data_IF_715973891630
#
_entry.id   IF_715973891630
#
_cell.length_a   1.000
_cell.length_b   1.000
_cell.length_c   1.000
_cell.angle_alpha   90.00
_cell.angle_beta   90.00
_cell.angle_gamma   90.00
#
_symmetry.space_group_name_H-M   'P 1'
#
loop_
_entity.id
_entity.type
_entity.pdbx_description
1 polymer ?
#
# COMPACT_ATOMS: atom_id res chain seq x y z
N UNK A 1 -18.61 22.92 9.35
CA UNK A 1 -18.52 21.83 9.28
C UNK A 1 -18.57 21.24 7.72
N UNK A 2 -19.07 21.93 6.85
CA UNK A 2 -18.96 21.18 5.25
C UNK A 2 -17.33 20.82 4.83
N UNK A 3 -16.67 21.84 5.49
CA UNK A 3 -15.20 21.54 5.29
C UNK A 3 -14.32 20.21 5.47
N UNK A 4 -15.33 20.46 7.29
CA UNK A 4 -14.39 18.85 7.07
C UNK A 4 -14.92 17.86 7.24
N UNK A 5 -16.25 17.52 6.67
CA UNK A 5 -16.94 16.44 6.19
C UNK A 5 -16.77 16.31 4.33
N UNK A 6 -15.71 17.03 3.72
CA UNK A 6 -15.13 17.68 2.46
C UNK A 6 -13.74 16.74 3.00
N UNK A 7 -13.12 16.92 3.42
CA UNK A 7 -11.51 16.59 3.77
C UNK A 7 -11.40 14.99 4.51
N UNK A 8 -12.52 14.70 5.63
CA UNK A 8 -12.82 13.36 5.44
C UNK A 8 -13.20 12.71 4.86
N UNK A 9 -14.30 12.38 3.60
CA UNK A 9 -14.17 12.01 2.17
C UNK A 9 -13.15 12.22 1.59
N UNK A 10 -12.61 12.91 1.04
CA UNK A 10 -11.06 13.03 0.16
C UNK A 10 -10.10 12.29 0.91
N UNK A 11 -9.67 12.25 2.54
CA UNK A 11 -8.58 11.61 3.20
C UNK A 11 -9.20 9.96 2.97
N UNK A 12 -10.61 9.93 3.19
CA UNK A 12 -10.72 8.50 3.46
C UNK A 12 -10.81 7.64 2.36
N UNK A 13 -10.97 8.37 0.93
CA UNK A 13 -11.01 7.77 -0.60
C UNK A 13 -9.84 7.51 -1.20
N UNK A 14 -8.74 8.47 -0.56
CA UNK A 14 -7.47 8.95 -0.95
C UNK A 14 -6.66 7.72 -0.05
N UNK A 15 -6.76 7.16 1.11
CA UNK A 15 -6.66 5.72 2.10
C UNK A 15 -6.80 4.76 1.86
N UNK A 16 -7.89 4.34 0.59
CA UNK A 16 -8.35 3.41 0.63
C UNK A 16 -8.00 3.20 -0.67
N UNK A 17 -7.60 3.99 -1.75
CA UNK A 17 -7.37 4.18 -3.05
C UNK A 17 -5.44 3.56 -3.00
N UNK A 18 -5.12 4.25 -2.15
CA UNK A 18 -3.15 3.88 -1.75
C UNK A 18 -3.08 2.64 -1.42
N UNK A 19 -4.03 2.00 -0.51
CA UNK A 19 -4.32 0.84 0.63
C UNK A 19 -4.43 -0.28 -0.57
N UNK A 20 -5.46 -0.26 -1.29
CA UNK A 20 -5.90 -1.01 -2.79
C UNK A 20 -4.73 -1.13 -4.40
N UNK A 21 -3.92 -0.16 -3.82
CA UNK A 21 -3.24 -0.08 -5.61
C UNK A 21 -1.18 -0.71 -4.59
N UNK A 22 -1.23 -0.30 -3.72
CA UNK A 22 -0.36 -0.81 -2.67
C UNK A 22 -0.31 -2.21 -2.62
N UNK A 23 -1.34 -2.62 -1.96
CA UNK A 23 -1.94 -4.64 -2.17
C UNK A 23 -1.47 -5.09 -3.04
N UNK A 24 -2.24 -4.47 -4.55
CA UNK A 24 -2.22 -5.33 -5.82
C UNK A 24 -1.10 -4.86 -6.54
N UNK A 25 -0.50 -3.44 -6.59
CA UNK A 25 0.69 -3.22 -7.58
C UNK A 25 2.02 -3.62 -6.86
N UNK A 26 2.17 -3.66 -5.77
CA UNK A 26 3.60 -3.53 -5.14
C UNK A 26 3.91 -5.37 -4.47
N UNK A 27 2.99 -5.62 -3.43
CA UNK A 27 2.51 -6.38 -2.57
C UNK A 27 2.93 -7.97 -3.32
N UNK A 28 1.41 -7.92 -3.96
CA UNK A 28 0.98 -8.89 -5.19
C UNK A 28 2.37 -9.08 -5.86
N UNK A 29 3.18 -8.67 -6.41
CA UNK A 29 4.77 -9.17 -6.86
C UNK A 29 5.21 -9.82 -5.60
N UNK A 30 5.51 -9.23 -5.48
CA UNK A 30 6.65 -9.42 -3.87
C UNK A 30 6.51 -10.48 -3.18
N UNK A 31 5.07 -10.93 -2.98
CA UNK A 31 4.27 -12.28 -2.40
C UNK A 31 4.76 -13.73 -3.40
N UNK A 32 4.87 -13.53 -4.81
CA UNK A 32 4.96 -13.83 -6.09
C UNK A 32 6.50 -14.56 -6.26
N UNK A 33 7.52 -13.27 -5.55
CA UNK A 33 8.94 -13.79 -5.53
C UNK A 33 9.54 -15.40 -4.86
N UNK A 34 10.24 -15.91 -5.60
CA UNK A 34 10.63 -17.03 -5.16
C UNK A 34 12.20 -17.50 -5.48
N UNK A 35 12.94 -17.94 -4.17
CA UNK A 35 14.45 -18.29 -4.44
C UNK A 35 14.79 -16.83 -4.60
N UNK A 36 16.32 -15.88 -3.87
CA UNK A 36 16.50 -15.02 -4.32
C UNK A 36 18.41 -15.37 -4.04
N UNK A 37 19.02 -14.62 -5.21
CA UNK A 37 19.90 -15.04 -5.12
C UNK A 37 21.01 -14.08 -4.56
N UNK A 38 21.89 -13.38 -3.58
CA UNK A 38 22.73 -12.44 -3.00
C UNK A 38 23.80 -12.58 -3.79
N UNK A 39 24.22 -11.55 -4.59
CA UNK A 39 25.60 -11.61 -5.12
C UNK A 39 26.49 -10.42 -4.37
N UNK A 40 26.93 -11.02 -3.87
CA UNK A 40 28.11 -9.97 -2.77
C UNK A 40 28.99 -9.15 -3.06
N UNK A 41 29.73 -9.38 -4.52
CA UNK A 41 29.84 -8.25 -5.30
C UNK A 41 29.51 -6.83 -5.82
N UNK A 42 28.15 -7.07 -5.34
CA UNK A 42 27.57 -5.91 -6.03
C UNK A 42 26.51 -5.10 -5.02
N UNK A 43 26.64 -5.52 -3.92
CA UNK A 43 25.32 -5.86 -2.68
C UNK A 43 23.76 -5.76 -3.56
N UNK A 44 23.98 -6.71 -4.52
CA UNK A 44 22.39 -6.71 -5.19
C UNK A 44 22.06 -8.38 -4.26
N UNK A 45 20.73 -8.24 -4.37
CA UNK A 45 20.12 -9.38 -4.18
C UNK A 45 19.06 -9.65 -5.29
N UNK A 46 18.76 -10.52 -5.95
CA UNK A 46 18.19 -10.64 -7.40
C UNK A 46 17.80 -12.10 -7.16
N UNK A 47 16.21 -11.61 -7.12
CA UNK A 47 14.87 -12.63 -6.76
C UNK A 47 14.17 -13.09 -8.11
N UNK A 48 13.78 -14.30 -8.05
CA UNK A 48 13.38 -14.90 -9.37
C UNK A 48 11.73 -14.74 -8.79
N UNK A 49 11.09 -13.80 -10.05
CA UNK A 49 9.70 -13.69 -9.85
C UNK A 49 8.66 -13.83 -11.14
N UNK A 50 7.31 -14.46 -11.07
CA UNK A 50 6.82 -14.87 -11.96
C UNK A 50 5.98 -13.34 -12.76
N UNK A 51 6.32 -12.36 -11.73
CA UNK A 51 5.27 -11.07 -12.22
C UNK A 51 5.65 -10.68 -13.43
N UNK A 52 4.76 -10.19 -14.64
CA UNK A 52 5.45 -9.77 -15.67
C UNK A 52 4.12 -8.50 -15.24
N UNK A 53 4.81 -7.26 -15.55
CA UNK A 53 4.16 -5.96 -15.91
C UNK A 53 4.51 -5.48 -17.46
N UNK A 54 2.94 -5.47 -18.27
CA UNK A 54 3.41 -4.84 -19.25
C UNK A 54 4.09 -3.66 -19.28
N UNK A 55 5.30 -2.89 -19.84
CA UNK A 55 6.26 -2.08 -19.39
C UNK A 55 7.36 -1.98 -18.21
N UNK A 56 7.46 -2.91 -17.63
CA UNK A 56 8.57 -3.38 -16.95
C UNK A 56 9.21 -4.19 -17.37
N UNK A 57 10.85 -3.86 -17.98
CA UNK A 57 11.16 -4.69 -19.12
C UNK A 57 12.41 -4.96 -17.71
N UNK A 58 11.73 -6.11 -16.78
CA UNK A 58 12.77 -7.20 -15.80
C UNK A 58 13.97 -7.87 -17.14
N UNK A 59 15.10 -8.38 -16.16
CA UNK A 59 15.87 -9.21 -16.91
C UNK A 59 15.82 -11.18 -16.98
N UNK A 60 15.29 -11.00 -18.00
CA UNK A 60 14.64 -12.62 -18.02
C UNK A 60 16.01 -13.65 -17.95
N UNK A 61 15.42 -14.88 -17.55
CA UNK A 61 16.20 -16.01 -16.80
C UNK A 61 16.35 -16.83 -18.44
N UNK A 62 17.01 -17.24 -18.99
CA UNK A 62 17.05 -17.96 -20.03
C UNK A 62 16.83 -19.31 -20.10
N UNK A 63 15.48 -19.79 -18.98
CA UNK A 63 15.07 -20.91 -18.90
C UNK A 63 13.62 -21.37 -18.71
N UNK A 64 12.79 -20.01 -18.98
CA UNK A 64 11.10 -19.91 -18.22
C UNK A 64 10.52 -18.58 -18.58
N UNK A 65 9.49 -18.34 -17.61
CA UNK A 65 8.44 -17.38 -17.98
C UNK A 65 8.50 -16.53 -16.96
N UNK A 66 9.85 -16.69 -16.16
CA UNK A 66 10.21 -16.39 -14.91
C UNK A 66 11.45 -15.19 -14.76
N UNK A 67 11.32 -14.02 -14.28
CA UNK A 67 12.12 -12.43 -14.33
C UNK A 67 12.64 -12.35 -12.79
N UNK A 68 14.20 -11.90 -13.43
CA UNK A 68 15.17 -10.81 -12.50
C UNK A 68 14.31 -9.85 -11.76
N UNK A 69 14.25 -9.86 -10.70
CA UNK A 69 13.65 -8.46 -9.44
C UNK A 69 14.95 -8.55 -9.22
N UNK A 70 15.83 -7.22 -9.32
CA UNK A 70 17.50 -6.74 -9.04
C UNK A 70 17.40 -5.81 -7.58
N UNK A 71 17.60 -5.96 -6.67
CA UNK A 71 17.15 -5.13 -6.46
C UNK A 71 18.77 -4.69 -5.30
N UNK A 72 19.58 -3.32 -5.50
CA UNK A 72 20.11 -2.48 -5.05
C UNK A 72 20.68 -2.34 -3.48
N UNK A 73 22.04 -2.13 -2.97
CA UNK A 73 22.15 -1.81 -2.25
C UNK A 73 21.68 -2.20 -1.22
N UNK A 74 21.17 -3.69 -0.53
CA UNK A 74 20.63 -4.56 0.39
C UNK A 74 21.64 -5.02 1.00
N UNK A 75 21.37 -5.21 2.41
CA UNK A 75 22.57 -6.16 3.12
C UNK A 75 22.09 -7.74 3.33
N UNK A 76 21.04 -8.06 2.99
CA UNK A 76 20.81 -9.27 2.68
C UNK A 76 19.75 -9.53 1.98
N UNK A 77 19.26 -10.88 1.55
CA UNK A 77 18.02 -11.06 0.50
C UNK A 77 17.12 -11.48 1.32
N UNK A 78 17.14 -11.87 2.61
CA UNK A 78 16.39 -11.86 4.00
C UNK A 78 15.15 -10.75 4.09
N UNK A 79 16.30 -9.69 4.06
CA UNK A 79 15.64 -8.47 4.14
C UNK A 79 14.22 -8.07 3.32
N UNK A 80 14.74 -8.40 2.09
CA UNK A 80 13.85 -8.76 0.84
C UNK A 80 12.64 -8.98 1.17
N UNK A 81 12.70 -10.65 1.41
CA UNK A 81 11.56 -11.39 1.98
C UNK A 81 10.57 -11.47 2.66
N UNK A 82 11.26 -10.70 3.92
CA UNK A 82 10.30 -10.14 5.07
C UNK A 82 10.12 -9.46 5.49
N UNK A 83 10.99 -7.98 5.70
CA UNK A 83 11.30 -7.39 5.84
C UNK A 83 10.60 -5.83 4.98
N UNK A 84 10.30 -5.97 3.82
CA UNK A 84 9.69 -5.46 2.67
C UNK A 84 8.43 -5.26 2.79
N UNK A 85 7.58 -7.04 3.19
CA UNK A 85 6.69 -7.19 2.76
C UNK A 85 5.78 -6.76 3.86
N UNK A 86 6.44 -7.20 5.04
CA UNK A 86 5.94 -7.03 6.31
C UNK A 86 5.62 -5.14 6.53
N UNK A 87 6.87 -4.55 6.23
CA UNK A 87 6.88 -2.99 5.85
C UNK A 87 5.19 -2.61 5.25
N UNK A 88 5.21 -3.12 4.08
CA UNK A 88 3.76 -2.80 3.47
C UNK A 88 2.72 -3.12 4.09
N UNK A 89 2.79 -4.49 4.51
CA UNK A 89 1.13 -4.70 5.33
C UNK A 89 1.28 -3.72 6.70
N UNK A 90 2.02 -3.09 7.17
CA UNK A 90 1.95 -2.35 8.54
C UNK A 90 1.31 -0.76 7.57
N UNK A 91 1.90 -0.63 6.42
CA UNK A 91 1.72 0.96 6.17
C UNK A 91 0.17 0.50 5.40
N UNK A 92 -0.10 -0.55 4.92
CA UNK A 92 -1.63 -0.88 4.54
C UNK A 92 -3.06 -0.64 5.89
N UNK A 93 -2.16 -1.36 6.91
CA UNK A 93 -3.02 -1.51 8.52
C UNK A 93 -3.18 -0.28 8.86
N UNK A 94 -1.89 0.59 8.89
CA UNK A 94 -2.11 2.38 8.88
C UNK A 94 -3.03 2.80 8.01
N UNK A 95 -2.99 2.63 6.90
CA UNK A 95 -4.28 3.71 5.96
C UNK A 95 -5.41 2.88 6.80
N UNK A 96 -5.54 1.75 6.52
CA UNK A 96 -6.96 1.60 6.72
C UNK A 96 -7.47 1.69 8.21
N UNK A 97 -6.95 1.85 9.64
CA UNK A 97 -7.30 2.57 10.60
C UNK A 97 -7.14 4.04 10.27
N UNK A 98 -6.50 4.71 9.27
CA UNK A 98 -6.71 6.51 9.45
C UNK A 98 -8.26 6.62 8.60
N UNK A 99 -8.52 5.35 7.60
CA UNK A 99 -10.19 5.61 6.90
C UNK A 99 -10.93 5.25 7.61
N UNK A 100 -11.21 4.38 9.23
CA UNK A 100 -11.50 4.11 9.99
C UNK A 100 -12.06 5.40 10.73
N UNK A 101 -11.18 5.70 11.16
CA UNK A 101 -10.71 7.13 11.82
C UNK A 101 -11.80 8.32 11.58
N UNK A 102 -11.52 8.56 9.86
CA UNK A 102 -11.89 9.59 9.54
C UNK A 102 -13.18 9.62 8.88
N UNK A 103 -13.68 7.87 9.00
CA UNK A 103 -15.04 7.50 8.93
C UNK A 103 -15.40 7.96 10.05
N UNK A 104 -15.06 7.65 11.28
CA UNK A 104 -16.16 7.86 12.40
C UNK A 104 -16.26 9.43 12.32
N UNK A 105 -14.95 10.35 12.92
CA UNK A 105 -14.75 11.69 12.82
C UNK A 105 -16.12 12.41 11.72
N UNK A 106 -16.39 11.92 10.39
CA UNK A 106 -17.53 12.35 9.68
C UNK A 106 -19.05 11.82 9.90
N UNK A 107 -19.34 11.18 10.78
CA UNK A 107 -20.58 10.53 10.97
C UNK A 107 -20.64 11.31 12.19
N UNK A 108 -19.75 11.65 13.00
CA UNK A 108 -19.70 12.55 14.43
C UNK A 108 -20.71 13.93 13.78
N UNK A 109 -19.82 14.52 12.86
CA UNK A 109 -19.83 15.79 12.32
C UNK A 109 -21.18 16.05 11.89
N UNK A 110 -21.25 15.27 11.29
CA UNK A 110 -23.19 14.89 10.51
C UNK A 110 -23.87 14.88 11.45
N UNK A 111 -23.81 14.23 12.46
CA UNK A 111 -24.83 14.02 13.88
C UNK A 111 -24.97 15.25 14.29
N UNK A 112 -23.80 16.28 14.67
CA UNK A 112 -23.77 17.25 15.52
C UNK A 112 -24.27 18.36 14.36
N UNK A 113 -24.48 18.11 13.08
CA UNK A 113 -24.74 19.41 11.95
C UNK A 113 -26.51 19.28 12.23
N UNK A 114 -26.67 17.76 11.94
CA UNK A 114 -28.39 17.31 12.21
C UNK A 114 -28.93 18.16 13.21
N UNK A 115 -28.14 17.93 14.46
CA UNK A 115 -28.39 18.40 15.80
C UNK A 115 -28.61 19.90 15.74
N UNK A 116 -27.62 20.70 15.37
CA UNK A 116 -27.43 22.42 15.30
C UNK A 116 -28.88 22.85 14.47
N UNK A 117 -29.06 22.33 13.06
CA UNK A 117 -29.78 22.55 12.13
C UNK A 117 -31.43 21.79 12.94
N UNK A 118 -31.20 21.33 13.42
CA UNK A 118 -32.50 20.79 13.91
C UNK A 118 -33.36 22.27 15.15
N UNK A 119 -32.25 22.02 16.05
CA UNK A 119 -32.22 23.12 16.93
C UNK A 119 -32.40 24.40 15.81
N UNK A 120 -32.07 24.94 15.08
CA UNK A 120 -32.01 26.20 14.59
C UNK A 120 -33.60 26.21 14.13
N UNK A 121 -34.22 25.08 14.17
CA UNK A 121 -35.67 25.35 13.20
C UNK A 121 -36.68 25.59 14.48
N UNK A 122 -36.70 25.55 15.53
CA UNK A 122 -37.17 25.46 17.26
C UNK A 122 -36.92 26.82 17.57
N UNK A 123 -36.04 27.36 17.33
CA UNK A 123 -36.16 28.97 17.82
C UNK A 123 -36.58 29.66 16.46
#
# INVERSE_FOLDING_TARGET
VYPVLVLCAVSTGLSIIIAVLTGTHVLQPLLSVSGCVYTRKGNICQCLTQFKRDKLDLERVNAGETVYLALHNVSSCEDVQTVIPTMLYTMIGIHGLLALVSAVAGIISFLVYRTERNRNYLD
#
